data_IF_649916222754
#
_entry.id   IF_649916222754
#
_cell.length_a   1.000
_cell.length_b   1.000
_cell.length_c   1.000
_cell.angle_alpha   90.00
_cell.angle_beta   90.00
_cell.angle_gamma   90.00
#
_symmetry.space_group_name_H-M   'P 1'
#
loop_
_entity.id
_entity.type
_entity.pdbx_description
1 polymer ?
#
# COMPACT_ATOMS: atom_id res chain seq x y z
N UNK A 1 39.36 -12.20 -1.20
CA UNK A 1 38.71 -11.50 -2.31
C UNK A 1 37.06 -11.76 -1.74
N UNK A 2 36.75 -10.83 -0.83
CA UNK A 2 35.43 -10.99 -0.39
C UNK A 2 34.42 -10.57 -1.42
N UNK A 3 32.98 -11.50 -2.34
CA UNK A 3 32.41 -11.39 -2.51
C UNK A 3 31.03 -10.61 -1.77
N UNK A 4 30.71 -9.83 -1.70
CA UNK A 4 29.67 -8.99 -1.64
C UNK A 4 28.28 -9.54 -1.94
N UNK A 5 27.96 -10.56 -1.26
CA UNK A 5 26.11 -10.66 -1.75
C UNK A 5 25.28 -9.22 -1.37
N UNK A 6 24.99 -8.40 -2.25
CA UNK A 6 24.34 -7.14 -2.03
C UNK A 6 22.63 -8.05 -2.29
N UNK A 7 22.05 -8.06 -1.53
CA UNK A 7 20.89 -8.59 -1.54
C UNK A 7 20.17 -7.67 -2.77
N UNK A 8 19.43 -8.76 -3.44
CA UNK A 8 18.17 -7.62 -4.61
C UNK A 8 17.11 -7.11 -3.97
N UNK A 9 17.43 -5.22 -3.77
CA UNK A 9 16.53 -4.92 -3.14
C UNK A 9 15.43 -4.20 -3.89
N UNK A 10 14.49 -4.85 -3.42
CA UNK A 10 13.42 -5.38 -4.13
C UNK A 10 12.92 -3.87 -4.51
N UNK A 11 12.43 -3.29 -5.99
CA UNK A 11 12.64 -2.10 -6.19
C UNK A 11 11.49 -1.40 -5.96
N UNK A 12 11.22 -0.92 -4.30
CA UNK A 12 10.18 -0.13 -3.86
C UNK A 12 9.76 1.04 -4.07
N UNK A 13 9.20 1.40 -5.29
CA UNK A 13 9.00 2.77 -6.31
C UNK A 13 8.25 3.40 -4.35
N UNK A 14 8.41 4.71 -4.03
CA UNK A 14 8.16 5.40 -3.15
C UNK A 14 7.02 6.17 -4.21
N UNK A 15 5.54 6.26 -3.88
CA UNK A 15 4.51 7.32 -5.11
C UNK A 15 4.39 8.42 -3.41
N UNK A 16 3.73 9.66 -3.97
CA UNK A 16 3.46 10.50 -3.15
C UNK A 16 1.96 10.56 -3.62
N UNK A 17 1.06 10.39 -3.30
CA UNK A 17 0.02 10.74 -3.00
C UNK A 17 -0.44 11.90 -2.44
N UNK A 18 -1.50 13.06 -3.68
CA UNK A 18 -2.24 13.76 -2.25
C UNK A 18 -3.74 13.73 -1.87
N UNK A 19 -4.18 13.79 -0.93
CA UNK A 19 -5.28 13.03 -0.44
C UNK A 19 -5.77 14.50 -0.09
N UNK A 20 -7.00 14.57 0.37
CA UNK A 20 -7.92 15.68 1.01
C UNK A 20 -7.52 14.95 2.90
N UNK A 21 -7.74 16.51 3.55
CA UNK A 21 -7.88 16.06 4.49
C UNK A 21 -8.67 15.32 5.15
N UNK A 22 -10.00 15.22 5.01
CA UNK A 22 -11.33 14.26 5.82
C UNK A 22 -10.91 13.04 5.61
N UNK A 23 -10.74 12.30 4.17
CA UNK A 23 -10.10 11.05 4.04
C UNK A 23 -8.90 10.63 4.58
N UNK A 24 -8.24 11.45 4.96
CA UNK A 24 -6.89 11.20 5.88
C UNK A 24 -6.70 10.84 6.99
N UNK A 25 -7.52 12.12 7.83
CA UNK A 25 -7.91 11.63 9.24
C UNK A 25 -9.10 10.42 9.24
N UNK A 26 -9.89 10.33 8.84
CA UNK A 26 -10.51 8.89 8.65
C UNK A 26 -9.54 7.82 8.70
N UNK A 27 -9.29 8.08 7.31
CA UNK A 27 -7.63 6.44 7.36
C UNK A 27 -7.12 6.72 8.46
N UNK A 28 -6.34 7.48 9.12
CA UNK A 28 -5.67 7.77 10.42
C UNK A 28 -6.75 6.97 11.36
N UNK A 29 -7.83 6.89 11.74
CA UNK A 29 -8.69 6.62 12.78
C UNK A 29 -8.64 5.24 12.71
N UNK A 30 -8.94 4.84 11.48
CA UNK A 30 -9.03 3.03 10.95
C UNK A 30 -7.60 2.79 11.37
N UNK A 31 -6.57 3.35 10.93
CA UNK A 31 -5.66 2.77 11.31
C UNK A 31 -4.73 2.60 13.10
N UNK A 32 -5.23 3.47 13.79
CA UNK A 32 -4.96 3.29 14.77
C UNK A 32 -5.80 2.25 15.43
N UNK A 33 -7.23 2.21 15.12
CA UNK A 33 -8.21 1.18 15.32
C UNK A 33 -7.79 -0.10 15.27
N UNK A 34 -7.13 -0.64 13.88
CA UNK A 34 -6.71 -1.78 13.73
C UNK A 34 -4.83 -1.65 14.59
N UNK A 35 -4.71 -1.24 15.17
CA UNK A 35 -2.68 -1.10 15.54
C UNK A 35 -2.25 -1.18 14.11
N UNK A 36 -2.40 -0.48 13.14
CA UNK A 36 -1.17 -0.63 11.73
C UNK A 36 -0.70 0.73 11.48
N UNK A 37 0.55 1.00 11.16
CA UNK A 37 0.77 2.50 10.17
C UNK A 37 -0.54 2.61 9.26
N UNK A 38 -0.65 3.93 9.10
CA UNK A 38 -1.74 4.66 8.01
C UNK A 38 -0.94 4.25 6.56
N UNK A 39 0.72 4.31 6.02
CA UNK A 39 1.08 3.77 5.25
C UNK A 39 0.68 2.64 4.64
N UNK A 40 0.97 1.23 5.69
CA UNK A 40 0.36 0.05 5.87
C UNK A 40 -0.83 -0.25 5.57
N UNK A 41 -1.76 0.64 6.02
CA UNK A 41 -3.31 -0.04 5.74
C UNK A 41 -3.81 0.75 4.29
N UNK A 42 -3.48 1.85 4.06
CA UNK A 42 -3.90 2.10 2.58
C UNK A 42 -3.01 1.14 1.89
N UNK A 43 -1.65 0.44 1.28
CA UNK A 43 -1.13 -0.28 0.61
C UNK A 43 -2.02 -1.80 0.54
N UNK A 44 -2.44 -1.94 1.71
CA UNK A 44 -3.74 -2.74 1.90
C UNK A 44 -4.68 -2.65 1.10
N UNK A 45 -5.15 -2.16 1.52
CA UNK A 45 -6.68 -0.82 0.62
C UNK A 45 -6.47 -0.95 -0.93
N UNK A 46 -5.41 -0.54 -1.04
CA UNK A 46 -5.22 -0.04 -2.70
C UNK A 46 -4.78 -1.60 -3.44
N UNK A 47 -4.17 -2.79 -2.33
CA UNK A 47 -4.03 -4.24 -3.39
C UNK A 47 -5.04 -4.83 -3.47
N UNK A 48 -6.22 -4.39 -2.31
CA UNK A 48 -7.35 -5.17 -2.11
C UNK A 48 -8.28 -4.68 -3.32
N UNK A 49 -8.28 -3.27 -3.41
CA UNK A 49 -9.73 -3.06 -4.39
C UNK A 49 -8.88 -3.05 -5.78
N UNK A 50 -7.45 -3.25 -5.83
CA UNK A 50 -6.89 -3.58 -7.34
C UNK A 50 -7.49 -4.87 -7.78
N UNK A 51 -7.23 -5.90 -6.72
CA UNK A 51 -8.00 -7.44 -6.74
C UNK A 51 -8.77 -8.18 -7.26
N UNK A 52 -10.22 -6.67 -6.26
CA UNK A 52 -10.83 -6.76 -6.50
C UNK A 52 -11.33 -6.33 -8.06
N UNK A 53 -11.40 -5.33 -8.26
CA UNK A 53 -11.59 -4.61 -10.09
C UNK A 53 -10.56 -5.73 -10.79
N UNK A 54 -9.67 -6.05 -10.76
CA UNK A 54 -9.31 -7.42 -11.86
C UNK A 54 -10.10 -8.46 -11.83
N UNK A 55 -10.21 -8.90 -10.73
CA UNK A 55 -11.12 -10.05 -10.99
C UNK A 55 -12.53 -9.84 -11.75
N UNK A 56 -13.20 -8.46 -11.98
CA UNK A 56 -14.14 -7.85 -12.62
C UNK A 56 -14.03 -8.06 -13.93
N UNK A 57 -12.96 -7.32 -14.23
CA UNK A 57 -12.18 -7.14 -15.57
C UNK A 57 -12.35 -8.91 -16.50
N UNK A 58 -12.02 -9.61 -15.92
CA UNK A 58 -12.13 -11.18 -16.64
C UNK A 58 -13.52 -11.80 -16.88
N UNK A 59 -13.97 -11.30 -16.67
CA UNK A 59 -15.58 -11.58 -16.30
C UNK A 59 -16.78 -11.09 -17.63
N UNK A 60 -16.18 -10.59 -17.93
CA UNK A 60 -16.95 -9.42 -19.71
C UNK A 60 -16.30 -9.56 -20.79
#
# INVERSE_FOLDING_TARGET
MTLKCHPKRTEAKSITIRMDQDPLERLQTLADKKQKGYQTLLKQFVIERLYEEEKWDRQS
#
